data_IF_399689822857
#
_entry.id   IF_399689822857
#
_cell.length_a   1.000
_cell.length_b   1.000
_cell.length_c   1.000
_cell.angle_alpha   90.00
_cell.angle_beta   90.00
_cell.angle_gamma   90.00
#
_symmetry.space_group_name_H-M   'P 1'
#
loop_
_entity.id
_entity.type
_entity.pdbx_description
1 polymer ?
#
# COMPACT_ATOMS: atom_id res chain seq x y z
N UNK A 1 3.61 29.02 1.24
CA UNK A 1 3.76 28.27 2.78
C UNK A 1 2.48 27.80 3.21
N UNK A 2 2.51 26.46 3.72
CA UNK A 2 1.22 25.65 4.01
C UNK A 2 0.82 25.86 5.72
N UNK A 3 -0.11 26.14 5.33
CA UNK A 3 -0.66 26.71 6.77
C UNK A 3 -1.31 25.99 7.67
N UNK A 4 -0.73 24.65 8.32
CA UNK A 4 -1.00 23.85 9.14
C UNK A 4 -1.97 24.16 10.55
N UNK A 5 -3.85 24.16 10.50
CA UNK A 5 -3.78 24.42 11.98
C UNK A 5 -4.27 23.25 12.61
N UNK A 6 -4.32 23.34 14.16
CA UNK A 6 -4.26 22.17 15.28
C UNK A 6 -5.55 21.62 15.08
N UNK A 7 -5.69 20.39 14.44
CA UNK A 7 -7.49 19.77 14.60
C UNK A 7 -7.38 19.23 16.02
N UNK A 8 -9.06 19.79 16.27
CA UNK A 8 -9.48 18.60 18.00
C UNK A 8 -10.24 17.77 17.12
N UNK A 9 -9.41 16.09 17.19
CA UNK A 9 -10.12 14.83 16.97
C UNK A 9 -8.96 14.27 17.11
N UNK A 10 -9.39 12.55 17.17
CA UNK A 10 -8.58 11.75 16.91
C UNK A 10 -9.01 10.61 15.41
N UNK A 11 -8.48 10.06 14.92
CA UNK A 11 -8.55 9.40 13.93
C UNK A 11 -8.35 7.64 14.04
N UNK A 12 -8.80 7.16 14.34
CA UNK A 12 -9.45 5.86 14.44
C UNK A 12 -9.04 5.08 12.70
N UNK A 13 -7.44 4.49 12.33
CA UNK A 13 -7.93 3.73 11.16
C UNK A 13 -8.06 2.17 11.20
N UNK A 14 -9.00 1.40 10.41
CA UNK A 14 -9.11 0.40 10.95
C UNK A 14 -8.08 -0.61 11.35
N UNK A 15 -8.46 -1.25 12.51
CA UNK A 15 -7.35 -2.33 13.28
C UNK A 15 -5.94 -0.88 13.91
N UNK A 16 -6.13 -0.04 14.14
CA UNK A 16 -4.94 0.67 14.46
C UNK A 16 -5.81 1.56 15.99
N UNK A 17 -4.92 1.96 17.21
CA UNK A 17 -5.05 2.56 17.94
C UNK A 17 -5.42 4.19 17.61
N UNK A 18 -6.40 4.54 18.22
CA UNK A 18 -6.76 5.96 17.83
C UNK A 18 -5.97 6.99 18.00
N UNK A 19 -5.05 7.79 16.88
CA UNK A 19 -4.08 8.78 17.06
C UNK A 19 -4.71 9.81 16.98
N UNK A 20 -4.15 10.89 17.96
CA UNK A 20 -4.42 12.06 17.75
C UNK A 20 -3.82 12.67 16.38
N UNK A 21 -4.77 13.31 15.43
CA UNK A 21 -4.94 14.04 14.40
C UNK A 21 -3.77 15.91 15.22
N UNK A 22 -2.51 15.15 14.25
CA UNK A 22 -1.44 16.38 14.76
C UNK A 22 -1.87 17.70 13.68
N UNK A 23 -2.22 17.74 12.64
CA UNK A 23 -2.70 19.28 12.02
C UNK A 23 -3.91 18.82 10.79
N UNK A 24 -4.39 19.69 10.21
CA UNK A 24 -5.64 20.14 9.53
C UNK A 24 -5.16 20.71 8.37
N UNK A 25 -4.90 20.89 7.04
CA UNK A 25 -4.03 21.77 6.07
C UNK A 25 -5.37 21.49 4.94
N UNK A 26 -5.49 22.71 4.82
CA UNK A 26 -7.32 23.00 3.85
C UNK A 26 -6.67 23.18 2.45
N UNK A 27 -7.14 23.45 1.42
CA UNK A 27 -7.04 23.89 0.46
C UNK A 27 -5.98 23.84 -0.33
N UNK A 28 -5.12 23.19 -0.39
CA UNK A 28 -3.54 22.35 -0.26
C UNK A 28 -4.04 22.28 -2.03
N UNK A 29 -3.22 23.25 -3.19
CA UNK A 29 -3.16 22.86 -4.22
C UNK A 29 -2.10 21.42 -4.65
N UNK A 30 -2.43 20.43 -5.14
CA UNK A 30 -1.65 19.24 -5.87
C UNK A 30 -1.43 19.03 -6.96
N UNK A 31 -0.09 18.46 -7.16
CA UNK A 31 -0.21 18.24 -8.24
C UNK A 31 0.87 16.88 -8.58
N UNK A 32 -0.23 15.89 -9.15
CA UNK A 32 -0.22 14.71 -9.04
C UNK A 32 0.02 14.55 -10.88
N UNK A 33 1.57 14.60 -11.71
CA UNK A 33 1.08 14.57 -13.39
C UNK A 33 0.58 15.95 -13.87
N UNK A 34 -0.62 15.26 -14.50
CA UNK A 34 -1.72 16.37 -15.40
C UNK A 34 -2.48 16.70 -14.11
N UNK A 35 -2.76 16.22 -12.96
CA UNK A 35 -4.21 16.84 -12.27
C UNK A 35 -3.74 17.58 -11.29
N UNK A 36 -4.51 18.68 -11.20
CA UNK A 36 -4.78 19.48 -10.14
C UNK A 36 -5.61 19.87 -9.75
N UNK A 37 -5.64 19.93 -7.76
CA UNK A 37 -6.88 20.41 -7.34
C UNK A 37 -6.72 20.52 -5.80
N UNK A 38 -7.53 20.70 -5.48
CA UNK A 38 -7.81 21.71 -4.12
C UNK A 38 -8.13 20.45 -2.85
N UNK A 39 -6.73 19.91 -2.35
CA UNK A 39 -7.29 18.87 -1.33
C UNK A 39 -7.46 19.49 0.01
N UNK A 40 -8.23 19.10 1.08
CA UNK A 40 -7.53 18.99 2.21
C UNK A 40 -7.14 17.98 3.09
N UNK A 41 -5.86 18.04 3.64
CA UNK A 41 -5.11 17.10 4.08
C UNK A 41 -5.14 16.95 5.96
N UNK A 42 -5.22 15.69 6.38
CA UNK A 42 -5.41 15.66 7.46
C UNK A 42 -3.90 14.91 8.14
N UNK A 43 -2.94 15.71 8.99
CA UNK A 43 -1.97 15.32 8.84
C UNK A 43 -2.16 14.32 9.99
N UNK A 44 -1.72 13.60 9.92
CA UNK A 44 -1.63 12.57 11.29
C UNK A 44 -0.21 11.82 11.30
N UNK A 45 0.56 11.97 12.25
CA UNK A 45 1.99 11.11 12.73
C UNK A 45 1.91 9.95 12.55
N UNK A 46 2.19 9.13 11.63
CA UNK A 46 1.74 7.33 11.51
C UNK A 46 3.35 7.44 11.89
N UNK A 47 3.97 6.51 12.44
CA UNK A 47 5.09 5.98 13.15
C UNK A 47 6.31 5.79 11.64
N UNK A 48 5.78 4.88 10.58
CA UNK A 48 6.84 4.19 9.93
C UNK A 48 6.56 4.70 8.23
N UNK A 49 5.62 5.79 8.45
CA UNK A 49 5.08 6.07 6.75
C UNK A 49 4.83 7.78 7.07
N UNK A 50 5.42 8.59 5.70
CA UNK A 50 5.52 10.24 5.45
C UNK A 50 4.45 10.54 4.64
N UNK A 51 3.26 9.85 3.98
CA UNK A 51 2.01 10.12 3.91
C UNK A 51 1.61 8.80 3.71
N UNK A 52 0.16 9.06 3.57
CA UNK A 52 -1.17 8.07 3.55
C UNK A 52 -2.04 8.64 2.93
N UNK A 53 -2.52 8.35 1.61
CA UNK A 53 -3.90 8.61 0.81
C UNK A 53 -4.64 7.78 0.99
N UNK A 54 -5.83 8.81 1.58
CA UNK A 54 -7.04 8.26 1.90
C UNK A 54 -7.98 7.70 0.64
N UNK A 55 -8.52 6.06 0.43
CA UNK A 55 -9.51 5.78 -0.16
C UNK A 55 -10.14 7.07 -0.75
N UNK A 56 -10.96 7.94 -0.46
CA UNK A 56 -11.76 8.83 -1.09
C UNK A 56 -10.89 9.49 -2.04
N UNK A 57 -9.34 9.73 -1.81
CA UNK A 57 -8.64 10.07 -3.10
C UNK A 57 -8.84 9.06 -4.43
N UNK A 58 -8.87 8.19 -4.39
CA UNK A 58 -8.88 7.43 -5.19
C UNK A 58 -10.66 7.04 -5.89
N UNK A 59 -11.22 7.40 -4.62
CA UNK A 59 -12.71 7.29 -5.60
C UNK A 59 -13.23 8.06 -5.83
N UNK A 60 -12.77 9.44 -5.88
CA UNK A 60 -13.20 10.44 -6.33
C UNK A 60 -12.44 10.69 -7.95
N UNK A 61 -11.30 9.92 -8.48
CA UNK A 61 -11.12 9.76 -9.61
C UNK A 61 -11.84 8.64 -10.54
N UNK A 62 -12.50 9.21 -11.46
CA UNK A 62 -13.22 8.01 -12.38
C UNK A 62 -11.57 7.86 -13.43
N UNK A 63 -10.77 6.45 -12.76
CA UNK A 63 -9.91 6.16 -13.82
C UNK A 63 -10.87 5.51 -15.07
N UNK A 64 -10.45 5.39 -16.29
CA UNK A 64 -11.36 5.37 -17.21
C UNK A 64 -11.86 3.66 -17.20
N UNK A 65 -13.05 3.83 -17.27
CA UNK A 65 -13.86 3.14 -16.36
C UNK A 65 -13.74 1.28 -17.31
N UNK A 66 -13.03 0.70 -17.04
CA UNK A 66 -12.43 -0.56 -16.94
C UNK A 66 -11.89 -1.25 -16.01
N UNK A 67 -11.51 -0.64 -14.81
CA UNK A 67 -11.32 -1.51 -13.73
C UNK A 67 -12.46 -1.48 -12.93
N UNK A 68 -13.61 -1.87 -12.90
CA UNK A 68 -14.66 -2.34 -12.04
C UNK A 68 -13.89 -3.70 -11.13
N UNK A 69 -13.06 -3.34 -10.70
CA UNK A 69 -12.62 -4.66 -9.42
C UNK A 69 -12.05 -3.95 -8.04
N UNK A 70 -13.14 -3.63 -7.22
CA UNK A 70 -13.02 -3.27 -6.30
C UNK A 70 -13.37 -4.72 -5.38
N UNK A 71 -12.75 -5.64 -5.84
CA UNK A 71 -12.92 -7.05 -5.57
C UNK A 71 -11.73 -7.61 -6.00
N UNK A 72 -10.84 -8.31 -5.09
CA UNK A 72 -9.81 -8.95 -5.27
C UNK A 72 -10.05 -10.47 -5.90
N UNK A 73 -9.94 -10.53 -7.07
CA UNK A 73 -10.53 -12.25 -7.40
C UNK A 73 -10.28 -12.79 -6.09
N UNK A 74 -11.03 -13.77 -6.52
CA UNK A 74 -11.06 -15.28 -5.34
C UNK A 74 -9.99 -16.18 -5.81
N UNK A 75 -9.50 -16.25 -6.72
CA UNK A 75 -8.47 -16.79 -6.92
C UNK A 75 -7.18 -16.29 -7.81
N UNK A 76 -6.28 -16.60 -7.77
CA UNK A 76 -5.06 -15.81 -8.48
C UNK A 76 -5.12 -16.17 -10.49
N UNK A 77 -4.74 -15.29 -11.31
CA UNK A 77 -4.73 -15.89 -12.65
C UNK A 77 -3.93 -16.71 -12.60
N UNK A 78 -3.47 -17.78 -13.17
CA UNK A 78 -2.75 -19.45 -13.54
C UNK A 78 -1.53 -18.93 -14.27
N UNK A 79 -1.22 -17.25 -14.73
CA UNK A 79 -0.01 -16.89 -15.55
C UNK A 79 0.27 -16.23 -15.20
N UNK A 80 1.55 -15.82 -15.78
CA UNK A 80 1.78 -13.75 -15.99
C UNK A 80 1.18 -13.36 -17.37
N UNK A 81 1.25 -12.48 -17.27
CA UNK A 81 0.67 -11.71 -18.42
C UNK A 81 2.08 -11.62 -19.27
N UNK A 82 1.35 -11.87 -21.01
CA UNK A 82 2.46 -11.65 -22.04
C UNK A 82 3.40 -10.68 -21.55
N UNK A 83 4.62 -10.63 -22.10
CA UNK A 83 5.75 -10.07 -21.91
C UNK A 83 4.78 -8.69 -23.26
N UNK A 84 5.30 -7.17 -22.60
CA UNK A 84 4.71 -5.98 -23.19
C UNK A 84 6.36 -5.68 -23.78
N UNK A 85 5.93 -4.67 -24.92
CA UNK A 85 6.74 -4.20 -25.60
C UNK A 85 7.37 -3.22 -24.48
N UNK A 86 7.17 -2.33 -23.73
CA UNK A 86 7.46 -1.68 -22.76
C UNK A 86 7.67 -2.48 -21.34
N UNK A 87 8.90 -1.92 -20.95
CA UNK A 87 9.62 -2.61 -19.78
C UNK A 87 9.92 -1.58 -18.44
N UNK A 88 9.14 -1.41 -17.65
CA UNK A 88 9.20 -0.66 -16.37
C UNK A 88 9.85 -0.75 -15.49
N UNK A 89 10.74 0.73 -15.33
CA UNK A 89 12.00 0.60 -14.64
C UNK A 89 12.19 1.53 -13.22
N UNK A 90 12.09 0.64 -12.33
CA UNK A 90 11.81 1.70 -11.02
C UNK A 90 13.04 2.83 -10.80
N UNK A 91 13.28 3.79 -11.19
CA UNK A 91 14.44 4.57 -10.78
C UNK A 91 14.46 4.74 -8.90
N UNK A 92 15.87 4.74 -8.59
CA UNK A 92 16.46 4.99 -7.40
C UNK A 92 16.54 6.02 -7.55
N UNK A 93 16.43 6.90 -5.99
CA UNK A 93 17.39 8.04 -5.80
C UNK A 93 18.59 7.51 -5.61
N UNK A 94 19.58 8.46 -6.24
CA UNK A 94 21.17 8.32 -6.25
C UNK A 94 21.68 7.76 -4.57
N UNK A 95 22.50 7.27 -3.90
CA UNK A 95 22.49 6.98 -2.61
C UNK A 95 21.30 6.41 -1.74
N UNK A 96 20.18 6.10 -1.90
CA UNK A 96 19.73 5.46 -1.30
C UNK A 96 19.54 3.99 -0.68
N UNK A 97 19.71 4.23 0.85
CA UNK A 97 20.17 2.83 1.19
C UNK A 97 18.29 2.23 1.02
N UNK A 98 18.67 0.87 0.83
CA UNK A 98 17.71 -0.22 0.44
C UNK A 98 17.23 -0.77 1.67
N UNK A 99 15.90 -0.41 1.96
CA UNK A 99 15.63 -1.40 3.20
C UNK A 99 15.24 -2.79 3.48
N UNK A 100 15.99 -3.01 4.42
CA UNK A 100 15.69 -4.21 4.96
C UNK A 100 15.73 -4.66 6.34
N UNK A 101 14.26 -4.81 6.50
CA UNK A 101 13.21 -4.94 7.76
C UNK A 101 13.38 -6.53 7.91
N UNK A 102 13.72 -6.88 9.30
CA UNK A 102 13.78 -8.42 9.47
C UNK A 102 12.01 -8.67 9.93
N UNK A 103 11.57 -9.96 9.15
CA UNK A 103 10.07 -10.75 8.98
C UNK A 103 9.73 -10.21 10.82
N UNK A 104 8.45 -9.82 10.74
CA UNK A 104 7.64 -9.75 11.98
C UNK A 104 7.41 -11.31 12.36
N UNK A 105 7.21 -11.45 13.55
CA UNK A 105 6.81 -12.99 14.62
C UNK A 105 5.61 -13.58 14.40
N UNK A 106 5.24 -14.85 13.60
CA UNK A 106 4.42 -15.15 13.07
C UNK A 106 4.10 -16.40 14.18
N UNK A 107 2.72 -16.82 14.50
CA UNK A 107 2.17 -17.60 14.99
C UNK A 107 2.23 -18.89 14.31
N UNK A 108 2.50 -20.32 14.35
CA UNK A 108 2.32 -21.83 13.93
C UNK A 108 1.37 -21.30 12.25
N UNK A 109 -0.04 -21.55 12.84
CA UNK A 109 -1.22 -21.28 11.75
C UNK A 109 -0.63 -20.52 10.69
N UNK A 110 -0.35 -19.11 10.77
CA UNK A 110 -0.13 -18.24 10.17
C UNK A 110 0.78 -18.53 9.24
N UNK A 111 2.46 -18.54 9.84
CA UNK A 111 3.15 -19.37 8.69
C UNK A 111 3.37 -20.34 8.16
N UNK A 112 2.10 -21.58 8.43
CA UNK A 112 2.11 -22.20 7.45
C UNK A 112 1.12 -22.06 6.25
N UNK A 113 0.31 -20.86 6.70
CA UNK A 113 -0.84 -20.35 5.47
C UNK A 113 0.85 -19.36 3.91
N UNK A 114 1.16 -18.43 5.00
CA UNK A 114 2.29 -17.78 4.29
C UNK A 114 2.84 -18.87 3.26
N UNK A 115 3.69 -20.06 3.65
CA UNK A 115 4.15 -20.89 2.74
C UNK A 115 3.35 -21.88 1.88
N UNK A 116 2.15 -22.09 2.37
CA UNK A 116 0.93 -22.25 1.14
C UNK A 116 1.09 -20.94 0.35
N UNK A 117 0.90 -20.30 0.50
CA UNK A 117 0.85 -18.85 -0.59
C UNK A 117 1.78 -18.92 -1.40
N UNK A 118 3.11 -18.94 -0.53
CA UNK A 118 4.21 -19.10 -1.25
C UNK A 118 4.42 -19.75 -2.27
N UNK A 119 4.40 -21.36 -2.23
CA UNK A 119 4.39 -22.14 -3.32
C UNK A 119 3.20 -21.98 -4.07
N UNK A 120 2.05 -21.19 -3.78
CA UNK A 120 1.21 -21.26 -4.90
C UNK A 120 2.00 -20.03 -6.12
N UNK A 121 2.35 -19.13 -5.66
CA UNK A 121 3.16 -18.00 -6.48
C UNK A 121 3.75 -18.36 -6.86
N UNK A 122 4.86 -19.36 -6.65
CA UNK A 122 6.33 -19.37 -7.12
C UNK A 122 5.82 -21.15 -8.31
N UNK A 123 4.38 -21.44 -7.89
CA UNK A 123 4.36 -22.66 -9.50
C UNK A 123 3.76 -21.74 -10.36
N UNK A 124 2.71 -20.96 -10.10
CA UNK A 124 3.00 -19.44 -11.33
C UNK A 124 3.32 -18.74 -11.79
N UNK A 125 4.88 -19.25 -11.36
CA UNK A 125 5.87 -18.21 -11.68
C UNK A 125 5.49 -16.80 -11.30
N UNK A 126 4.66 -16.45 -10.60
CA UNK A 126 4.34 -15.03 -10.26
C UNK A 126 5.65 -14.65 -9.61
N UNK A 127 6.27 -15.08 -8.62
CA UNK A 127 7.64 -15.03 -8.24
C UNK A 127 8.50 -15.78 -8.39
N UNK A 128 10.02 -15.36 -7.73
CA UNK A 128 10.87 -16.14 -7.94
C UNK A 128 12.15 -16.39 -6.51
N UNK A 129 13.05 -17.09 -6.47
CA UNK A 129 14.00 -17.06 -5.33
C UNK A 129 14.96 -15.69 -5.98
N UNK A 130 15.53 -14.63 -5.18
CA UNK A 130 16.17 -13.93 -5.16
C UNK A 130 17.19 -13.42 -4.07
N UNK A 131 18.30 -13.08 -4.66
CA UNK A 131 19.42 -12.54 -3.69
C UNK A 131 19.32 -10.86 -3.65
N UNK A 132 18.47 -10.37 -3.22
CA UNK A 132 18.27 -8.73 -2.70
C UNK A 132 18.95 -8.24 -1.67
N UNK A 133 19.36 -6.90 -1.82
CA UNK A 133 19.58 -5.92 -0.51
C UNK A 133 18.43 -5.54 -0.14
N UNK A 134 17.48 -5.76 -0.75
CA UNK A 134 16.36 -5.27 -0.52
C UNK A 134 15.35 -6.37 0.35
N UNK A 135 14.35 -6.01 1.66
CA UNK A 135 13.39 -6.83 2.38
C UNK A 135 12.40 -6.51 2.86
N UNK A 136 11.30 -6.61 2.79
CA UNK A 136 10.35 -6.11 3.77
C UNK A 136 9.30 -6.84 4.04
N UNK A 137 9.08 -6.89 5.33
CA UNK A 137 7.95 -7.80 6.36
C UNK A 137 6.51 -7.97 5.64
N UNK A 138 6.26 -9.00 5.80
CA UNK A 138 5.17 -9.71 5.23
C UNK A 138 3.79 -9.20 6.73
N UNK A 139 2.08 -8.96 6.08
CA UNK A 139 1.57 -8.78 7.27
C UNK A 139 0.30 -9.57 6.51
N UNK A 140 -0.49 -10.38 7.56
CA UNK A 140 -1.57 -11.03 7.17
C UNK A 140 -2.50 -10.35 7.40
N UNK A 141 -3.77 -9.85 6.30
CA UNK A 141 -5.16 -9.39 6.70
C UNK A 141 -5.71 -10.63 6.41
N UNK A 142 -6.78 -10.34 7.67
CA UNK A 142 -7.87 -11.03 7.70
C UNK A 142 -9.16 -10.36 6.66
N UNK A 143 -9.56 -11.52 5.76
CA UNK A 143 -10.63 -11.29 5.03
C UNK A 143 -11.53 -11.02 5.27
N UNK A 144 -12.67 -10.25 4.62
CA UNK A 144 -14.58 -9.71 5.03
C UNK A 144 -15.18 -10.77 5.90
N UNK A 145 -15.09 -12.00 5.17
CA UNK A 145 -15.37 -13.43 5.90
C UNK A 145 -14.95 -13.81 6.66
N UNK A 146 -13.77 -13.15 7.58
CA UNK A 146 -12.78 -13.65 8.95
C UNK A 146 -12.03 -14.98 9.00
N UNK A 147 -11.76 -15.70 7.32
CA UNK A 147 -11.04 -16.25 7.04
C UNK A 147 -9.24 -15.84 6.80
N UNK A 148 -8.24 -16.12 7.09
CA UNK A 148 -7.11 -15.90 7.15
C UNK A 148 -6.55 -15.92 5.28
#
# INVERSE_FOLDING_TARGET
MIKCSVGKGYRKVLNFVALPIVGLVKQTMIRLGGWHDLVDFVVVKMGDFDVVLGIEYLLGHQTPRTLSCNKMPDSLPKSLPPRRMIEHEIELLSGAKPPAKNAYRMTPPRLAELRKQLDELLNAEFIRPAKALYGAPILFQKKIDGSL
#
